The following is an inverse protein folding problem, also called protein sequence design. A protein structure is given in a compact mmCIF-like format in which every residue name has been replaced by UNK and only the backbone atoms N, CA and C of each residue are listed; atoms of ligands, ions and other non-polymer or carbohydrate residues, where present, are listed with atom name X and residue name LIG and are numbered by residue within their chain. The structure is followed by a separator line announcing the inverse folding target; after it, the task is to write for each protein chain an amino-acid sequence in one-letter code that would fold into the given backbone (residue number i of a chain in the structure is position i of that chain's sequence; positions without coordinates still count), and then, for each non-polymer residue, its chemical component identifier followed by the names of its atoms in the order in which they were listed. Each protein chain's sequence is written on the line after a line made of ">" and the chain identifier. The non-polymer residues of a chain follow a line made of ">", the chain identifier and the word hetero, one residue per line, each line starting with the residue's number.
data_IF_623624978677
#
_entry.id   IF_623624978677
#
_cell.length_a   1.000
_cell.length_b   1.000
_cell.length_c   1.000
_cell.angle_alpha   90.00
_cell.angle_beta   90.00
_cell.angle_gamma   90.00
#
_symmetry.space_group_name_H-M   'P 1'
#
loop_
_entity.id
_entity.type
_entity.pdbx_description
1 polymer ?
#
# COMPACT_ATOMS: atom_id res chain seq x y z
N UNK A 1 -2.91 15.24 -35.39
CA UNK A 1 -1.90 15.57 -36.38
C UNK A 1 -0.68 14.11 -35.88
N UNK A 2 -1.12 13.21 -37.05
CA UNK A 2 -0.61 11.78 -36.98
C UNK A 2 0.56 11.80 -37.62
N UNK A 3 1.18 12.96 -38.29
CA UNK A 3 2.27 12.46 -38.92
C UNK A 3 3.72 13.28 -38.15
N UNK A 4 2.98 14.07 -37.24
CA UNK A 4 4.38 14.65 -35.95
C UNK A 4 4.78 13.77 -34.92
N UNK A 5 4.02 12.53 -34.44
CA UNK A 5 4.02 11.33 -33.87
C UNK A 5 5.12 10.82 -34.63
N UNK A 6 4.70 10.00 -35.72
CA UNK A 6 5.00 9.04 -36.39
C UNK A 6 6.61 9.53 -36.90
N UNK A 7 6.96 10.51 -37.09
CA UNK A 7 8.74 11.47 -37.37
C UNK A 7 8.90 10.99 -35.83
N UNK A 8 8.48 11.49 -34.92
CA UNK A 8 8.86 11.61 -33.33
C UNK A 8 9.30 9.99 -32.70
N UNK A 9 8.39 8.81 -33.32
CA UNK A 9 8.96 7.60 -33.11
C UNK A 9 10.14 7.14 -33.87
N UNK A 10 10.14 7.78 -35.14
CA UNK A 10 11.31 7.18 -35.97
C UNK A 10 12.48 8.35 -35.74
N UNK A 11 12.59 9.37 -35.50
CA UNK A 11 13.66 10.25 -34.29
C UNK A 11 14.04 9.14 -33.24
N UNK A 12 12.95 8.75 -32.51
CA UNK A 12 13.36 8.46 -31.25
C UNK A 12 14.59 6.71 -31.55
N UNK A 13 13.75 5.54 -32.81
CA UNK A 13 14.24 4.95 -33.31
C UNK A 13 15.66 5.07 -33.91
N UNK A 14 15.95 5.92 -34.59
CA UNK A 14 17.21 6.67 -34.92
C UNK A 14 18.44 6.86 -33.40
N UNK A 15 17.69 7.50 -32.82
CA UNK A 15 18.44 8.12 -31.52
C UNK A 15 19.16 6.83 -30.29
N UNK A 16 18.17 5.61 -30.44
CA UNK A 16 18.27 4.96 -29.91
C UNK A 16 19.19 3.59 -30.67
N UNK A 17 19.64 3.82 -31.89
CA UNK A 17 20.09 2.58 -32.74
C UNK A 17 21.59 3.54 -32.58
N UNK A 18 21.88 4.83 -32.55
CA UNK A 18 22.97 5.54 -33.11
C UNK A 18 24.04 5.23 -31.50
N UNK A 19 22.81 5.57 -30.17
CA UNK A 19 23.63 5.83 -29.10
C UNK A 19 23.67 4.00 -28.10
N UNK A 20 23.11 3.47 -29.06
CA UNK A 20 22.42 2.59 -27.74
C UNK A 20 22.49 0.98 -28.54
N UNK A 21 22.83 1.18 -30.06
CA UNK A 21 22.90 -0.26 -30.87
C UNK A 21 21.46 -0.99 -30.66
N UNK A 22 20.31 -0.09 -30.21
CA UNK A 22 18.82 -1.06 -29.90
C UNK A 22 18.62 -1.27 -31.62
N UNK A 23 17.83 -2.81 -31.18
CA UNK A 23 16.94 -3.21 -32.05
C UNK A 23 15.74 -3.17 -31.83
N UNK A 24 14.71 -2.56 -33.30
CA UNK A 24 13.01 -2.54 -33.19
C UNK A 24 12.54 -3.88 -32.76
N UNK A 25 11.94 -4.17 -32.10
CA UNK A 25 11.35 -5.33 -31.71
C UNK A 25 9.99 -6.03 -32.62
N UNK A 26 10.06 -7.22 -32.59
CA UNK A 26 8.58 -7.47 -33.42
C UNK A 26 7.51 -7.91 -33.02
N UNK A 27 6.41 -7.79 -32.94
CA UNK A 27 4.61 -7.78 -32.38
C UNK A 27 5.08 -9.29 -31.33
N UNK A 28 5.43 -10.14 -32.24
CA UNK A 28 5.96 -11.68 -31.70
C UNK A 28 6.36 -11.67 -30.68
N UNK A 29 7.65 -11.12 -30.54
CA UNK A 29 8.63 -11.47 -29.78
C UNK A 29 8.40 -9.90 -28.20
N UNK A 30 7.55 -9.23 -28.72
CA UNK A 30 7.14 -8.36 -27.34
C UNK A 30 5.97 -9.00 -26.89
N UNK A 31 5.11 -9.73 -27.16
CA UNK A 31 4.95 -11.07 -26.98
C UNK A 31 4.66 -11.81 -26.12
N UNK A 32 5.91 -12.49 -26.72
CA UNK A 32 6.23 -13.47 -25.98
C UNK A 32 7.23 -13.04 -24.19
N UNK A 33 7.33 -11.39 -24.19
CA UNK A 33 7.91 -10.88 -23.18
C UNK A 33 6.62 -10.59 -21.91
N UNK A 34 5.23 -10.85 -22.48
CA UNK A 34 4.39 -10.24 -21.26
C UNK A 34 3.85 -8.88 -21.24
N UNK A 35 4.63 -8.12 -22.16
CA UNK A 35 4.27 -6.82 -22.48
C UNK A 35 2.98 -6.71 -23.52
N UNK A 36 2.39 -5.98 -22.76
CA UNK A 36 1.04 -5.27 -23.75
C UNK A 36 1.10 -4.68 -24.87
N UNK A 37 1.98 -4.97 -25.95
CA UNK A 37 2.05 -4.61 -27.45
C UNK A 37 0.94 -3.68 -27.72
N UNK A 38 -0.16 -3.95 -27.75
CA UNK A 38 -1.47 -2.94 -28.10
C UNK A 38 -1.16 -1.45 -26.99
N UNK A 39 -0.63 -1.00 -26.01
CA UNK A 39 -0.12 0.22 -25.40
C UNK A 39 0.86 0.61 -26.10
N UNK A 40 1.43 0.06 -27.45
CA UNK A 40 3.10 0.75 -27.68
C UNK A 40 2.75 1.20 -28.90
N UNK A 41 3.26 2.21 -29.42
CA UNK A 41 3.60 2.28 -30.87
C UNK A 41 5.02 1.56 -31.37
N UNK A 42 5.71 1.80 -30.55
CA UNK A 42 7.13 0.98 -30.32
C UNK A 42 7.58 0.45 -29.63
N UNK A 43 8.76 -0.34 -30.09
CA UNK A 43 9.45 -0.97 -28.86
C UNK A 43 10.40 -1.71 -29.44
N UNK A 44 11.46 -1.28 -28.43
CA UNK A 44 13.80 -1.40 -28.74
C UNK A 44 14.10 -2.16 -27.45
N UNK A 45 14.88 -3.30 -27.82
CA UNK A 45 15.64 -3.50 -27.43
C UNK A 45 16.84 -3.00 -27.13
N UNK A 46 17.83 -2.84 -25.77
CA UNK A 46 18.92 -2.97 -25.37
C UNK A 46 19.81 -3.80 -24.97
N UNK A 47 20.90 -4.51 -25.67
CA UNK A 47 22.12 -4.84 -24.82
C UNK A 47 22.59 -4.24 -23.64
N UNK A 48 23.00 -4.80 -22.36
CA UNK A 48 23.62 -4.05 -21.52
C UNK A 48 24.69 -4.95 -20.80
N UNK A 49 25.48 -4.86 -20.35
CA UNK A 49 26.48 -5.52 -19.11
C UNK A 49 26.38 -6.53 -18.25
N UNK A 50 25.25 -5.50 -17.58
CA UNK A 50 24.50 -5.75 -16.42
C UNK A 50 24.33 -7.25 -16.73
N UNK A 51 24.19 -8.17 -15.24
CA UNK A 51 23.90 -9.58 -14.76
C UNK A 51 23.44 -9.99 -13.76
N UNK A 52 22.25 -10.84 -13.65
CA UNK A 52 21.76 -11.24 -12.28
C UNK A 52 22.85 -11.65 -11.61
N UNK A 53 22.97 -11.64 -10.49
CA UNK A 53 23.91 -12.28 -9.67
C UNK A 53 23.63 -13.60 -9.37
N UNK A 54 22.50 -13.94 -9.83
CA UNK A 54 22.01 -15.70 -9.11
C UNK A 54 22.91 -16.45 -10.38
N UNK A 55 22.38 -16.16 -11.62
CA UNK A 55 22.62 -16.97 -12.69
C UNK A 55 23.58 -16.45 -14.10
N UNK A 56 24.80 -15.15 -13.71
CA UNK A 56 24.75 -14.48 -14.72
C UNK A 56 24.76 -14.35 -15.96
N UNK A 57 23.08 -14.17 -15.98
CA UNK A 57 22.59 -14.10 -17.13
C UNK A 57 22.72 -12.49 -17.63
N UNK A 58 22.82 -12.20 -18.52
CA UNK A 58 22.73 -10.28 -19.71
C UNK A 58 21.08 -10.11 -19.23
N UNK A 59 20.87 -8.54 -18.57
CA UNK A 59 20.08 -8.10 -18.43
C UNK A 59 19.98 -7.24 -19.78
N UNK A 60 18.82 -7.32 -19.93
CA UNK A 60 18.42 -6.37 -21.56
C UNK A 60 17.50 -5.05 -21.12
N UNK A 61 17.43 -3.79 -21.66
CA UNK A 61 16.63 -2.92 -21.51
C UNK A 61 15.90 -3.01 -22.39
N UNK A 62 14.26 -2.78 -22.58
CA UNK A 62 13.33 -2.81 -23.32
C UNK A 62 13.09 -1.28 -23.62
N UNK A 63 12.89 -0.57 -24.56
CA UNK A 63 12.06 0.81 -24.15
C UNK A 63 11.22 1.18 -24.75
N UNK A 64 9.90 1.31 -24.64
CA UNK A 64 8.52 1.29 -25.39
C UNK A 64 8.30 2.32 -25.27
N UNK A 65 7.71 3.01 -26.81
CA UNK A 65 7.16 4.28 -26.55
C UNK A 65 5.74 4.28 -27.04
N UNK A 66 4.58 4.98 -26.33
CA UNK A 66 3.84 5.22 -26.60
C UNK A 66 3.28 5.95 -27.59
N UNK A 67 2.06 6.15 -28.37
CA UNK A 67 1.82 6.35 -29.37
C UNK A 67 1.42 8.48 -29.27
N UNK A 68 1.42 8.77 -27.64
CA UNK A 68 1.55 9.94 -26.80
C UNK A 68 3.03 10.53 -27.06
N UNK A 69 4.38 9.75 -27.33
CA UNK A 69 5.38 10.44 -27.35
C UNK A 69 5.19 11.52 -28.63
N UNK A 70 6.03 12.49 -28.24
CA UNK A 70 6.99 12.59 -26.98
C UNK A 70 6.24 13.42 -26.09
N UNK A 71 5.59 13.41 -25.82
CA UNK A 71 4.63 13.96 -24.48
C UNK A 71 4.45 13.39 -23.01
N UNK A 72 4.89 11.85 -23.55
CA UNK A 72 5.00 10.92 -22.67
C UNK A 72 6.25 10.44 -22.77
N UNK A 73 7.07 10.35 -22.07
CA UNK A 73 8.49 9.16 -21.43
C UNK A 73 7.62 7.94 -21.93
N UNK A 74 9.16 7.57 -23.09
CA UNK A 74 9.08 5.77 -23.00
C UNK A 74 9.07 5.26 -21.35
N UNK A 75 8.24 4.23 -21.57
CA UNK A 75 8.47 3.25 -20.59
C UNK A 75 9.73 1.98 -20.79
N UNK A 76 10.39 2.08 -19.49
CA UNK A 76 11.84 0.97 -19.45
C UNK A 76 11.16 -0.42 -18.66
N UNK A 77 10.88 -1.54 -19.57
CA UNK A 77 11.75 -2.98 -19.05
C UNK A 77 13.25 -3.32 -18.89
N UNK A 78 12.86 -4.47 -17.95
CA UNK A 78 13.91 -5.69 -17.84
C UNK A 78 13.65 -6.65 -19.12
N UNK A 79 14.26 -7.72 -19.62
CA UNK A 79 14.69 -8.48 -19.86
C UNK A 79 16.15 -9.72 -19.71
N UNK A 80 15.82 -10.72 -18.80
CA UNK A 80 14.45 -11.57 -18.09
C UNK A 80 14.07 -9.92 -17.15
N UNK A 81 12.63 -10.26 -16.99
CA UNK A 81 11.92 -9.15 -16.09
C UNK A 81 12.47 -9.38 -14.91
N UNK A 82 12.80 -8.40 -13.82
CA UNK A 82 13.08 -8.25 -12.27
C UNK A 82 11.50 -8.72 -11.88
N UNK A 83 12.07 -9.33 -10.97
CA UNK A 83 10.65 -10.03 -9.84
C UNK A 83 10.27 -8.60 -9.50
N UNK A 84 8.81 -8.33 -9.44
CA UNK A 84 7.56 -7.74 -8.71
C UNK A 84 8.26 -7.60 -7.05
N UNK A 85 8.19 -7.15 -6.03
CA UNK A 85 8.69 -6.82 -4.48
C UNK A 85 9.73 -7.51 -4.02
N UNK A 86 10.49 -8.24 -4.86
CA UNK A 86 11.97 -8.67 -4.89
C UNK A 86 13.16 -7.43 -5.32
N UNK A 87 12.65 -6.41 -6.19
CA UNK A 87 13.62 -5.57 -6.39
C UNK A 87 12.90 -4.10 -5.81
N UNK A 88 13.31 -3.34 -5.58
CA UNK A 88 12.58 -1.63 -5.61
C UNK A 88 12.69 -1.14 -7.02
N UNK A 89 11.54 -0.47 -7.24
CA UNK A 89 11.04 0.20 -8.17
C UNK A 89 10.84 -0.66 -9.19
N UNK A 90 10.45 -1.95 -9.45
CA UNK A 90 10.43 -2.62 -10.23
C UNK A 90 8.73 -2.50 -9.91
N UNK A 91 7.92 -2.37 -11.09
CA UNK A 91 6.63 -3.16 -11.44
C UNK A 91 6.06 -4.45 -12.17
N UNK A 92 4.79 -4.73 -12.56
CA UNK A 92 4.51 -5.89 -13.37
C UNK A 92 5.73 -5.86 -14.62
N UNK A 93 5.64 -7.42 -14.93
CA UNK A 93 6.42 -7.84 -16.15
C UNK A 93 7.75 -6.72 -16.60
N UNK A 94 8.36 -6.64 -15.18
CA UNK A 94 9.99 -6.31 -14.68
C UNK A 94 10.33 -4.34 -15.68
N UNK A 95 8.91 -4.08 -15.51
CA UNK A 95 8.65 -2.35 -15.99
C UNK A 95 9.39 -2.07 -14.58
N UNK A 96 10.37 -0.74 -14.79
CA UNK A 96 11.59 0.21 -13.99
C UNK A 96 10.36 1.79 -13.42
N UNK A 97 10.30 1.78 -12.54
CA UNK A 97 9.97 3.33 -12.00
C UNK A 97 11.37 3.84 -12.06
N UNK A 98 11.58 4.61 -13.18
CA UNK A 98 13.08 5.50 -13.04
C UNK A 98 12.83 6.61 -12.77
N UNK A 99 11.87 7.78 -13.43
CA UNK A 99 11.30 9.09 -13.03
C UNK A 99 10.15 8.95 -12.20
N UNK A 100 10.10 9.68 -10.73
CA UNK A 100 8.46 10.35 -10.01
C UNK A 100 8.01 11.14 -10.59
N UNK A 101 6.79 11.17 -10.68
CA UNK A 101 5.89 12.11 -10.91
C UNK A 101 6.14 14.08 -11.12
N UNK A 102 7.39 13.96 -10.59
CA UNK A 102 7.93 15.37 -9.77
C UNK A 102 8.44 15.78 -11.33
N UNK A 103 9.13 14.81 -11.77
CA UNK A 103 10.36 14.98 -13.38
C UNK A 103 9.65 15.34 -14.63
N UNK A 104 10.01 16.79 -14.86
CA UNK A 104 9.84 17.60 -16.22
C UNK A 104 11.29 17.40 -17.26
N UNK A 105 10.50 17.26 -18.40
CA UNK A 105 11.37 17.12 -19.50
C UNK A 105 10.20 17.79 -21.00
N UNK A 106 11.21 18.44 -21.64
CA UNK A 106 10.84 19.24 -22.45
C UNK A 106 10.70 18.05 -24.11
N UNK A 107 9.15 18.13 -24.83
CA UNK A 107 8.64 16.69 -25.36
C UNK A 107 9.38 17.39 -26.87
N UNK A 108 10.05 18.59 -27.11
CA UNK A 108 10.54 18.97 -28.30
C UNK A 108 12.13 18.55 -28.70
N UNK A 109 12.30 18.54 -27.15
CA UNK A 109 13.91 17.96 -27.38
C UNK A 109 13.64 16.57 -26.66
N UNK A 110 14.08 14.99 -27.38
CA UNK A 110 14.16 13.74 -27.53
C UNK A 110 15.06 13.49 -26.68
N UNK A 111 16.13 14.05 -26.37
CA UNK A 111 17.77 14.00 -25.63
C UNK A 111 17.34 13.63 -24.27
N UNK A 112 16.73 14.06 -23.78
CA UNK A 112 16.24 13.36 -22.57
C UNK A 112 15.74 11.87 -22.54
N UNK A 113 15.83 11.66 -23.35
CA UNK A 113 15.64 9.83 -23.39
C UNK A 113 17.33 8.96 -22.67
N UNK A 114 18.44 9.70 -23.36
CA UNK A 114 19.43 9.57 -23.00
C UNK A 114 19.75 9.52 -21.92
N UNK A 115 19.21 10.47 -20.88
CA UNK A 115 19.61 10.29 -19.52
C UNK A 115 18.25 9.12 -18.79
N UNK A 116 16.97 9.38 -18.97
CA UNK A 116 16.22 7.84 -18.70
C UNK A 116 16.70 6.65 -19.11
N UNK A 117 17.52 6.34 -20.02
CA UNK A 117 17.95 4.82 -20.43
C UNK A 117 19.45 4.84 -19.05
N UNK A 118 20.13 6.02 -19.17
CA UNK A 118 21.89 6.04 -18.16
C UNK A 118 21.17 5.88 -16.74
N UNK A 119 19.56 6.50 -16.07
CA UNK A 119 18.76 6.17 -14.87
C UNK A 119 18.37 4.85 -15.09
N UNK A 120 17.90 4.63 -16.07
CA UNK A 120 17.44 2.97 -15.93
C UNK A 120 18.88 1.51 -15.63
N UNK A 121 19.71 2.29 -16.12
CA UNK A 121 20.75 1.33 -16.21
C UNK A 121 21.27 1.30 -14.54
N UNK A 122 21.78 2.43 -14.38
CA UNK A 122 21.77 2.70 -12.88
C UNK A 122 21.48 2.20 -11.54
N UNK A 123 19.32 2.18 -11.85
CA UNK A 123 18.66 1.94 -11.48
C UNK A 123 18.71 0.58 -10.91
N UNK A 124 18.79 -0.48 -12.24
CA UNK A 124 19.23 -1.80 -12.25
C UNK A 124 20.23 -2.01 -11.47
N UNK A 125 21.12 -1.84 -11.59
CA UNK A 125 22.69 -2.53 -10.85
C UNK A 125 22.84 -1.96 -10.16
N UNK A 126 21.68 -0.76 -9.12
CA UNK A 126 21.83 -0.56 -7.50
C UNK A 126 20.36 -1.52 -7.06
N UNK A 127 19.29 -1.67 -7.88
CA UNK A 127 18.46 -2.96 -7.47
C UNK A 127 19.01 -4.31 -7.28
N UNK A 128 19.87 -5.00 -8.20
CA UNK A 128 20.44 -6.11 -8.02
C UNK A 128 21.53 -5.90 -7.11
N UNK A 129 22.55 -5.05 -6.97
CA UNK A 129 23.33 -5.04 -6.09
C UNK A 129 22.62 -4.80 -4.37
N UNK A 130 21.71 -4.57 -4.47
CA UNK A 130 20.41 -4.20 -2.81
C UNK A 130 21.13 -2.94 -2.14
N UNK A 131 22.09 -2.01 -3.12
CA UNK A 131 22.08 -0.71 -2.56
C UNK A 131 20.30 0.11 -2.60
N UNK A 132 19.33 -0.17 -2.91
CA UNK A 132 18.27 0.48 -3.07
C UNK A 132 17.19 -0.64 -2.14
N UNK A 133 17.87 -1.28 -1.42
CA UNK A 133 17.09 -2.01 -0.37
C UNK A 133 16.11 -1.10 0.62
N UNK A 134 16.74 0.10 1.05
CA UNK A 134 16.34 1.12 1.74
C UNK A 134 14.94 1.83 1.18
N UNK A 135 14.81 2.19 0.01
CA UNK A 135 13.09 2.39 -0.75
C UNK A 135 12.39 1.52 -0.44
N UNK A 136 12.40 0.06 0.03
CA UNK A 136 10.95 -0.33 0.63
C UNK A 136 10.43 -0.31 1.69
N UNK A 137 11.07 0.47 2.50
CA UNK A 137 10.94 1.71 3.41
C UNK A 137 10.43 2.61 3.26
N UNK A 138 10.84 3.63 2.00
CA UNK A 138 10.10 4.70 1.72
C UNK A 138 8.84 4.71 1.13
N UNK A 139 8.53 3.78 0.35
CA UNK A 139 7.60 2.85 -0.34
C UNK A 139 6.53 2.03 0.09
N UNK A 140 6.74 1.83 1.40
CA UNK A 140 6.32 0.46 2.09
C UNK A 140 4.42 -0.02 1.70
N UNK A 141 3.48 1.79 1.72
CA UNK A 141 2.53 1.60 1.48
C UNK A 141 2.14 1.27 0.02
N UNK A 142 3.12 1.18 -1.50
CA UNK A 142 3.02 0.50 -2.33
C UNK A 142 3.10 -0.89 -2.65
N UNK A 143 4.35 -1.08 -1.74
CA UNK A 143 4.63 -2.25 -1.80
C UNK A 143 3.73 -3.38 -1.09
N UNK A 144 3.42 -3.08 0.00
CA UNK A 144 2.23 -3.46 0.65
C UNK A 144 1.08 -4.07 -0.50
N UNK A 145 0.60 -2.54 -0.63
CA UNK A 145 -0.48 -2.71 -2.13
C UNK A 145 -0.21 -3.91 -2.77
N UNK A 146 0.81 -4.44 -3.04
CA UNK A 146 0.89 -5.62 -4.42
C UNK A 146 1.33 -6.71 -3.30
N UNK A 147 1.70 -6.59 -2.30
CA UNK A 147 1.78 -8.33 -2.05
C UNK A 147 0.70 -8.90 -1.75
N UNK A 148 -0.57 -8.26 -1.72
CA UNK A 148 -1.90 -9.21 -1.53
C UNK A 148 -2.93 -8.62 -2.61
N UNK A 149 -4.04 -9.89 -2.76
CA UNK A 149 -5.07 -9.75 -3.75
C UNK A 149 -5.89 -9.44 -3.13
N UNK A 150 -6.46 -8.67 -2.79
CA UNK A 150 -7.83 -7.97 -2.45
C UNK A 150 -8.87 -8.87 -2.77
N UNK A 151 -9.93 -9.74 -2.18
CA UNK A 151 -10.85 -10.00 -2.60
C UNK A 151 -11.86 -9.09 -3.07
N UNK A 152 -12.68 -9.38 -4.54
CA UNK A 152 -13.50 -8.42 -5.26
C UNK A 152 -14.77 -7.78 -4.28
N UNK A 153 -14.99 -8.13 -3.22
CA UNK A 153 -15.67 -7.31 -2.24
C UNK A 153 -15.48 -6.53 -0.92
N UNK A 154 -13.98 -6.86 -0.73
CA UNK A 154 -13.66 -6.32 0.79
C UNK A 154 -13.07 -4.91 0.51
N UNK A 155 -13.94 -4.05 0.93
CA UNK A 155 -12.89 -2.52 1.43
C UNK A 155 -11.92 -2.50 1.82
N UNK A 156 -11.31 -0.93 1.57
CA UNK A 156 -10.04 -0.46 2.53
C UNK A 156 -10.72 -0.46 4.11
N UNK A 157 -9.89 -0.94 4.81
CA UNK A 157 -10.29 -0.05 6.33
C UNK A 157 -9.88 1.31 6.39
N UNK A 158 -10.44 1.86 7.39
CA UNK A 158 -10.28 3.03 7.89
C UNK A 158 -9.40 3.42 9.01
N UNK A 159 -8.21 4.07 9.13
CA UNK A 159 -7.79 4.34 10.35
C UNK A 159 -7.97 5.50 10.76
N UNK A 160 -8.01 5.60 11.93
CA UNK A 160 -8.41 7.16 13.01
C UNK A 160 -7.62 7.00 13.68
N UNK A 161 -6.66 6.39 14.07
CA UNK A 161 -5.77 5.71 15.41
C UNK A 161 -4.42 7.31 15.00
N UNK A 162 -4.00 7.89 16.06
CA UNK A 162 -2.85 8.32 16.18
C UNK A 162 -1.80 7.51 16.09
N UNK A 163 -0.91 8.35 15.09
CA UNK A 163 0.11 7.82 14.32
C UNK A 163 1.71 7.98 15.17
N UNK A 164 1.23 9.05 16.00
CA UNK A 164 2.63 9.85 17.15
C UNK A 164 2.68 9.00 18.19
N UNK A 165 1.76 8.03 18.81
CA UNK A 165 1.83 7.38 19.61
C UNK A 165 2.66 5.35 19.06
N UNK A 166 3.56 5.66 19.57
CA UNK A 166 4.80 4.93 18.80
C UNK A 166 4.91 3.27 19.61
N UNK A 167 3.59 2.89 20.44
CA UNK A 167 3.43 1.59 21.39
C UNK A 167 2.71 0.85 20.74
N UNK A 168 2.84 0.03 20.83
CA UNK A 168 2.05 -1.28 20.63
C UNK A 168 0.83 -1.25 21.97
N UNK A 169 -0.53 -1.53 21.25
CA UNK A 169 -1.70 -0.84 21.91
C UNK A 169 -2.86 -1.84 21.74
N UNK A 170 -3.55 -1.95 22.46
CA UNK A 170 -5.12 -2.12 22.13
C UNK A 170 -5.75 -1.24 21.43
N UNK A 171 -6.47 -0.84 20.63
CA UNK A 171 -7.59 -0.31 20.19
C UNK A 171 -9.10 -0.69 19.56
N UNK A 172 -9.56 0.12 19.03
CA UNK A 172 -11.15 -0.03 19.18
C UNK A 172 -11.36 -0.28 17.10
N UNK A 173 -12.01 -1.09 17.13
CA UNK A 173 -12.55 -1.67 15.97
C UNK A 173 -13.91 -2.49 15.48
N UNK A 174 -14.77 -1.22 14.55
CA UNK A 174 -16.02 -1.65 14.42
C UNK A 174 -15.74 -2.48 12.29
N UNK A 175 -16.17 -3.65 12.36
CA UNK A 175 -16.34 -4.11 11.56
C UNK A 175 -18.20 -4.27 10.32
N UNK A 176 -18.10 -2.66 9.49
CA UNK A 176 -19.41 -2.73 9.03
C UNK A 176 -19.09 -3.08 7.44
N UNK A 177 -20.27 -3.64 6.93
CA UNK A 177 -20.47 -4.17 5.40
C UNK A 177 -20.46 -3.30 4.48
N UNK A 178 -21.00 -1.92 5.20
CA UNK A 178 -21.23 -1.22 3.83
C UNK A 178 -20.13 0.14 3.93
N UNK A 179 -19.35 -0.03 4.78
CA UNK A 179 -18.10 0.81 4.77
C UNK A 179 -16.60 0.23 4.93
N UNK A 180 -16.43 -1.28 5.54
CA UNK A 180 -15.39 -1.98 5.36
C UNK A 180 -15.12 -2.00 7.12
N UNK A 181 -13.63 -2.11 7.23
CA UNK A 181 -13.32 -2.42 8.44
C UNK A 181 -12.75 -0.94 9.15
N UNK A 182 -13.27 -0.37 10.73
CA UNK A 182 -12.88 0.75 10.51
C UNK A 182 -12.02 0.94 12.31
N UNK A 183 -10.83 1.28 12.34
CA UNK A 183 -10.34 1.33 13.85
C UNK A 183 -10.50 2.75 14.11
N UNK A 184 -10.24 2.59 15.95
CA UNK A 184 -10.34 3.94 16.15
C UNK A 184 -9.46 3.80 17.47
N UNK A 185 -8.50 4.78 17.90
CA UNK A 185 -7.67 4.79 19.80
C UNK A 185 -9.04 4.54 20.24
N UNK A 186 -9.98 5.45 20.28
CA UNK A 186 -10.83 5.28 21.55
C UNK A 186 -12.16 4.69 20.88
N UNK A 187 -13.35 4.44 21.76
CA UNK A 187 -14.64 3.80 21.88
C UNK A 187 -15.36 5.02 21.56
N UNK A 188 -15.41 6.50 22.10
CA UNK A 188 -16.40 7.41 22.14
C UNK A 188 -15.21 7.88 20.34
N UNK A 189 -14.18 7.70 20.38
CA UNK A 189 -13.86 7.86 18.50
C UNK A 189 -14.47 7.22 17.80
N UNK A 190 -14.55 6.15 17.58
CA UNK A 190 -15.28 4.98 17.27
C UNK A 190 -16.71 5.30 16.70
N UNK A 191 -17.26 5.70 17.80
CA UNK A 191 -19.11 5.65 18.23
C UNK A 191 -19.04 6.88 17.36
N UNK A 192 -18.77 7.96 17.90
CA UNK A 192 -18.91 9.39 17.05
C UNK A 192 -18.15 9.36 15.10
N UNK A 193 -17.39 8.55 14.81
CA UNK A 193 -17.28 8.52 13.67
C UNK A 193 -18.58 7.90 12.49
N UNK A 194 -18.88 6.52 13.44
CA UNK A 194 -20.13 5.62 12.76
C UNK A 194 -21.36 6.91 13.00
N UNK A 195 -21.37 7.37 13.92
CA UNK A 195 -23.15 8.25 13.98
C UNK A 195 -22.44 9.37 12.98
N UNK A 196 -21.50 10.07 12.88
CA UNK A 196 -21.02 11.23 11.79
C UNK A 196 -21.32 10.72 10.33
N UNK A 197 -20.98 9.34 9.80
CA UNK A 197 -21.39 8.17 8.83
C UNK A 197 -22.92 7.92 8.62
N UNK A 198 -23.69 8.12 9.64
CA UNK A 198 -25.02 7.86 9.38
C UNK A 198 -24.98 5.90 10.07
N UNK A 199 -24.29 5.56 11.05
CA UNK A 199 -24.55 3.77 11.21
C UNK A 199 -24.26 4.25 12.68
N UNK A 200 -25.22 3.89 13.44
CA UNK A 200 -25.53 3.59 14.39
C UNK A 200 -24.70 2.61 15.62
N UNK A 201 -23.90 3.14 16.39
CA UNK A 201 -22.60 2.19 16.56
C UNK A 201 -23.55 0.80 17.17
N UNK A 202 -22.97 -0.28 17.43
CA UNK A 202 -23.48 -1.69 18.03
C UNK A 202 -22.50 -2.34 18.47
N UNK A 203 -22.58 -3.25 19.62
CA UNK A 203 -21.62 -3.79 20.59
C UNK A 203 -21.44 -5.16 19.57
N UNK A 204 -22.82 -5.45 18.79
CA UNK A 204 -22.34 -7.06 17.91
C UNK A 204 -21.51 -6.58 17.01
N UNK A 205 -20.75 -5.43 16.33
CA UNK A 205 -20.06 -5.24 15.07
C UNK A 205 -18.87 -4.20 15.78
N UNK A 206 -18.71 -3.83 17.30
CA UNK A 206 -17.21 -2.92 17.72
C UNK A 206 -17.06 -4.39 18.68
N UNK A 207 -15.52 -4.05 18.60
CA UNK A 207 -14.71 -4.82 19.71
C UNK A 207 -12.98 -4.33 20.12
N UNK A 208 -12.54 -5.05 20.40
CA UNK A 208 -10.89 -4.81 20.18
C UNK A 208 -10.19 -5.29 19.20
N UNK A 209 -9.03 -4.79 19.18
CA UNK A 209 -8.05 -5.56 18.75
C UNK A 209 -6.93 -4.97 18.89
N UNK A 210 -5.30 -4.94 18.14
CA UNK A 210 -4.24 -4.55 18.59
C UNK A 210 -3.67 -3.55 17.27
N UNK A 211 -2.94 -2.72 17.84
CA UNK A 211 -2.18 -2.23 16.39
C UNK A 211 -0.93 -1.88 17.14
N UNK A 212 -0.02 -2.82 16.20
CA UNK A 212 1.44 -3.10 16.35
C UNK A 212 2.48 -2.14 15.67
N UNK A 213 2.93 -1.83 16.43
CA UNK A 213 4.07 -0.39 16.53
C UNK A 213 5.07 -1.60 16.25
N UNK A 214 6.02 -1.36 14.59
CA UNK A 214 7.35 -2.00 14.39
C UNK A 214 8.25 -0.58 15.22
N UNK A 215 9.37 -1.54 14.52
CA UNK A 215 11.02 -0.48 14.79
C UNK A 215 11.46 -0.23 13.76
N UNK A 216 11.07 -1.44 12.83
CA UNK A 216 11.24 -0.98 11.56
C UNK A 216 10.30 -1.37 10.26
N UNK A 217 10.38 -1.01 9.11
CA UNK A 217 9.18 -1.44 8.26
C UNK A 217 9.94 -2.16 7.60
N UNK A 218 9.03 -3.12 7.17
CA UNK A 218 9.20 -4.88 6.54
C UNK A 218 9.46 -4.85 5.33
N UNK A 219 10.19 -5.11 5.22
CA UNK A 219 10.23 -5.58 3.47
C UNK A 219 9.46 -6.52 3.03
N UNK A 220 9.45 -6.72 1.37
CA UNK A 220 8.18 -7.51 1.16
C UNK A 220 8.59 -9.16 1.15
N UNK A 221 9.98 -9.15 1.50
CA UNK A 221 10.22 -10.51 1.96
C UNK A 221 9.76 -10.96 3.25
N UNK A 222 9.70 -10.02 4.07
CA UNK A 222 9.60 -10.45 5.44
C UNK A 222 7.73 -10.01 5.52
N UNK A 223 7.24 -9.82 4.89
CA UNK A 223 5.93 -9.85 5.11
C UNK A 223 5.44 -11.26 5.68
N UNK A 224 4.49 -10.87 6.99
CA UNK A 224 4.19 -12.09 7.89
C UNK A 224 2.87 -12.89 7.11
N UNK A 225 3.30 -14.34 7.16
CA UNK A 225 2.12 -15.47 6.51
C UNK A 225 0.94 -16.02 7.37
N UNK A 226 1.82 -15.80 8.30
CA UNK A 226 1.10 -16.46 9.42
C UNK A 226 0.89 -15.98 10.77
N UNK A 227 -0.14 -15.78 11.96
CA UNK A 227 0.48 -14.91 13.42
C UNK A 227 1.08 -15.56 14.01
N UNK A 228 1.82 -16.71 13.91
CA UNK A 228 3.21 -17.09 14.23
C UNK A 228 4.17 -16.57 13.94
N UNK A 229 4.51 -15.65 13.02
CA UNK A 229 5.37 -15.21 12.39
C UNK A 229 5.41 -13.28 13.28
N UNK A 230 4.11 -13.14 13.37
CA UNK A 230 3.64 -11.65 14.26
C UNK A 230 3.90 -12.27 15.45
N UNK A 231 4.02 -13.41 15.77
CA UNK A 231 4.21 -13.69 17.92
C UNK A 231 5.64 -13.21 18.08
N UNK A 232 5.98 -14.04 16.62
CA UNK A 232 7.79 -13.95 16.63
C UNK A 232 8.16 -12.49 16.92
N UNK A 233 7.50 -12.04 15.89
CA UNK A 233 8.06 -10.32 16.04
C UNK A 233 7.80 -9.86 17.11
N UNK A 234 6.90 -9.74 17.91
CA UNK A 234 6.30 -9.30 19.39
C UNK A 234 7.19 -9.86 20.22
N UNK A 235 7.80 -10.87 20.41
CA UNK A 235 8.95 -11.52 21.22
C UNK A 235 9.83 -10.86 20.86
N UNK A 236 10.85 -10.88 19.37
CA UNK A 236 11.92 -10.07 19.70
C UNK A 236 11.43 -8.56 20.01
N UNK A 237 10.77 -7.93 19.80
CA UNK A 237 10.53 -6.52 19.91
C UNK A 237 10.66 -6.02 21.78
N UNK A 238 9.79 -7.04 22.02
CA UNK A 238 9.25 -6.93 23.74
C UNK A 238 9.97 -7.32 25.00
N UNK A 239 11.22 -8.59 24.19
CA UNK A 239 12.02 -9.24 24.99
C UNK A 239 10.89 -9.84 26.15
N UNK A 240 9.81 -10.06 25.73
CA UNK A 240 8.98 -10.94 27.26
C UNK A 240 7.86 -11.58 26.38
N UNK A 241 8.15 -12.90 26.27
CA UNK A 241 6.76 -13.63 25.29
C UNK A 241 5.99 -13.83 26.33
N UNK A 242 5.53 -13.59 27.24
CA UNK A 242 3.84 -13.02 28.05
C UNK A 242 3.53 -11.57 28.17
N UNK A 243 4.04 -11.12 27.41
CA UNK A 243 3.03 -10.14 26.59
C UNK A 243 2.85 -10.16 25.51
N UNK A 244 4.17 -10.57 24.33
CA UNK A 244 3.74 -10.58 23.18
C UNK A 244 2.39 -11.77 22.55
N UNK A 245 2.80 -12.82 23.69
CA UNK A 245 1.57 -13.87 23.80
C UNK A 245 -0.02 -12.87 24.05
N UNK A 246 -0.05 -12.33 25.19
CA UNK A 246 -1.54 -11.63 25.82
C UNK A 246 -1.74 -10.55 24.44
N UNK A 247 -0.95 -9.46 23.86
CA UNK A 247 -1.14 -9.14 22.75
C UNK A 247 -1.52 -9.70 21.53
N UNK A 248 -0.92 -11.22 20.70
CA UNK A 248 -1.77 -11.79 20.42
C UNK A 248 -3.09 -12.76 20.68
N UNK A 249 -3.03 -12.87 21.90
CA UNK A 249 -4.22 -13.29 22.45
C UNK A 249 -5.77 -12.52 22.28
N UNK A 250 -5.18 -11.03 22.29
CA UNK A 250 -6.28 -10.05 21.74
C UNK A 250 -6.79 -9.83 20.12
N UNK A 251 -5.63 -10.94 19.91
CA UNK A 251 -6.64 -10.74 18.07
C UNK A 251 -7.56 -11.96 17.86
N UNK A 252 -6.65 -12.89 18.75
CA UNK A 252 -7.52 -14.61 18.80
C UNK A 252 -8.55 -14.10 19.71
N UNK A 253 -8.78 -13.33 20.45
CA UNK A 253 -10.16 -13.13 21.50
C UNK A 253 -11.36 -12.30 20.73
N UNK A 254 -10.66 -11.89 19.76
CA UNK A 254 -12.28 -11.12 18.55
C UNK A 254 -13.48 -12.20 18.28
N UNK A 255 -14.54 -11.26 18.60
CA UNK A 255 -15.71 -12.07 18.55
C UNK A 255 -16.11 -12.04 16.79
N UNK A 256 -15.18 -11.66 16.14
CA UNK A 256 -15.59 -12.28 14.39
C UNK A 256 -14.36 -12.82 14.20
N UNK A 257 -14.95 -13.94 13.09
CA UNK A 257 -14.78 -14.60 12.52
C UNK A 257 -13.04 -14.73 11.61
N UNK A 258 -12.99 -13.40 11.44
CA UNK A 258 -11.68 -13.12 10.31
C UNK A 258 -11.62 -11.88 10.89
N UNK A 259 -10.62 -12.07 12.07
CA UNK A 259 -10.09 -10.47 13.31
C UNK A 259 -8.92 -9.68 11.97
N UNK A 260 -9.39 -8.45 12.00
CA UNK A 260 -8.51 -7.59 11.39
C UNK A 260 -7.28 -6.79 12.61
N UNK A 261 -6.18 -6.54 12.13
CA UNK A 261 -5.68 -5.54 13.36
C UNK A 261 -4.67 -4.56 12.64
N UNK A 262 -4.13 -3.74 13.13
CA UNK A 262 -3.50 -2.71 12.36
C UNK A 262 -1.75 -2.71 12.91
N UNK A 263 -0.51 -2.48 11.96
CA UNK A 263 0.52 -2.53 11.90
C UNK A 263 0.95 -1.05 11.77
N UNK A 264 1.78 -0.33 12.48
CA UNK A 264 2.20 0.66 12.36
C UNK A 264 3.75 0.56 11.87
N UNK A 265 4.35 2.00 11.50
CA UNK A 265 5.60 1.71 11.59
C UNK A 265 6.23 3.13 10.78
N UNK A 266 7.28 3.91 11.31
CA UNK A 266 8.15 5.56 10.69
C UNK A 266 8.67 4.57 9.73
N UNK A 267 8.50 5.58 8.57
CA UNK A 267 9.47 5.30 7.43
C UNK A 267 10.11 7.15 7.15
N UNK A 268 10.87 7.01 6.17
CA UNK A 268 11.30 8.30 5.92
C UNK A 268 10.89 9.44 5.60
N UNK A 269 9.33 8.98 4.66
CA UNK A 269 8.46 9.92 4.47
C UNK A 269 7.15 9.92 5.33
N UNK A 270 7.22 9.37 6.35
CA UNK A 270 6.72 9.75 7.51
C UNK A 270 6.05 8.84 7.66
N UNK A 271 4.79 8.41 8.89
CA UNK A 271 4.16 7.25 9.64
C UNK A 271 3.28 6.17 8.93
N UNK A 272 3.70 5.16 8.68
CA UNK A 272 2.27 4.65 7.69
C UNK A 272 1.44 3.46 9.05
N UNK A 273 0.41 3.62 8.17
CA UNK A 273 -0.46 2.26 8.64
C UNK A 273 -1.07 1.05 7.67
N UNK A 274 -0.39 0.10 7.98
CA UNK A 274 -1.22 -1.37 7.20
C UNK A 274 -2.19 -2.10 8.16
N UNK A 275 -2.86 -2.37 7.97
CA UNK A 275 -3.75 -3.64 8.42
C UNK A 275 -3.44 -5.16 7.85
N UNK A 276 -3.58 -5.77 8.72
CA UNK A 276 -3.72 -7.64 8.14
C UNK A 276 -4.69 -8.41 8.54
N UNK A 277 -5.47 -9.10 7.80
CA UNK A 277 -6.25 -10.03 8.40
C UNK A 277 -6.31 -11.50 8.53
N UNK A 278 -6.99 -11.83 9.83
CA UNK A 278 -6.71 -14.05 9.54
C UNK A 278 -7.41 -14.53 8.68
N UNK A 279 -6.81 -15.01 7.63
CA UNK A 279 -7.44 -16.61 7.23
C UNK A 279 -7.43 -17.54 7.82
N UNK A 280 -8.41 -18.74 7.13
CA UNK A 280 -8.87 -19.67 7.55
C UNK A 280 -9.82 -19.68 8.74
N UNK A 281 -10.03 -18.01 9.40
CA UNK A 281 -10.75 -17.53 10.66
C UNK A 281 -10.47 -18.51 12.05
N UNK A 282 -11.10 -17.78 13.22
CA UNK A 282 -11.23 -17.87 14.09
C UNK A 282 -12.72 -17.61 14.59
N UNK A 283 -12.45 -19.78 15.24
CA UNK A 283 -14.01 -19.69 15.45
C UNK A 283 -14.28 -19.05 17.26
N UNK A 284 -15.26 -18.23 17.29
CA UNK A 284 -15.10 -18.08 18.58
C UNK A 284 -16.44 -19.05 19.65
N UNK A 285 -16.35 -19.53 19.78
CA UNK A 285 -17.42 -20.94 20.05
C UNK A 285 -16.96 -22.37 20.22
N UNK A 286 -15.64 -22.24 20.90
CA UNK A 286 -15.65 -23.98 20.89
C UNK A 286 -17.03 -25.13 20.87
N UNK A 287 -17.41 -25.78 20.27
CA UNK A 287 -18.56 -26.78 20.05
C UNK A 287 -18.73 -26.96 21.41
N UNK A 288 -19.38 -26.41 22.19
CA UNK A 288 -19.48 -26.91 23.91
C UNK A 288 -21.41 -27.64 23.28
N UNK A 289 -21.53 -28.61 22.80
CA UNK A 289 -22.88 -29.18 22.40
C UNK A 289 -23.31 -29.43 20.83
N UNK A 290 -22.04 -29.19 20.24
CA UNK A 290 -22.56 -29.45 18.67
C UNK A 290 -21.85 -30.01 17.64
N UNK A 291 -22.16 -31.68 17.79
CA UNK A 291 -21.42 -32.96 17.29
C UNK A 291 -21.06 -32.85 15.99
N UNK A 292 -22.06 -31.98 15.33
CA UNK A 292 -22.46 -32.61 14.05
C UNK A 292 -21.72 -31.08 12.82
N UNK A 293 -20.38 -30.45 13.10
CA UNK A 293 -19.85 -29.43 12.34
C UNK A 293 -18.21 -29.89 12.68
N UNK A 294 -18.23 -29.84 10.99
CA UNK A 294 -16.92 -30.69 10.48
C UNK A 294 -15.75 -30.54 10.80
N UNK A 295 -15.54 -29.03 10.99
CA UNK A 295 -13.82 -28.52 11.97
C UNK A 295 -13.59 -27.98 12.73
N UNK A 296 -12.59 -28.24 13.50
CA UNK A 296 -12.25 -27.76 14.74
C UNK A 296 -11.14 -26.37 14.23
N UNK A 297 -11.93 -25.52 14.76
CA UNK A 297 -10.78 -24.06 14.51
C UNK A 297 -9.90 -23.54 15.98
N UNK A 298 -9.23 -22.44 15.75
CA UNK A 298 -8.32 -22.26 16.27
C UNK A 298 -8.50 -21.46 17.75
N UNK A 299 -10.07 -20.92 17.73
CA UNK A 299 -10.44 -20.88 19.15
C UNK A 299 -11.27 -21.77 20.02
N UNK A 300 -11.16 -23.38 19.65
CA UNK A 300 -12.11 -24.18 19.84
C UNK A 300 -11.26 -24.47 21.32
N UNK A 301 -12.38 -24.55 22.46
CA UNK A 301 -11.65 -25.32 23.94
C UNK A 301 -11.23 -24.11 25.06
N UNK A 302 -11.71 -23.13 24.50
CA UNK A 302 -10.68 -21.99 25.36
C UNK A 302 -11.88 -20.91 25.33
N UNK A 303 -12.16 -20.09 26.69
CA UNK A 303 -12.43 -18.96 26.83
C UNK A 303 -11.90 -17.74 26.19
N UNK A 304 -12.66 -16.60 25.81
CA UNK A 304 -11.68 -15.50 24.92
C UNK A 304 -10.82 -14.93 26.00
N UNK A 305 -9.81 -14.53 25.12
CA UNK A 305 -8.47 -13.85 26.47
C UNK A 305 -7.93 -14.82 27.51
N UNK A 306 -7.88 -16.63 26.85
CA UNK A 306 -7.84 -17.24 27.56
C UNK A 306 -6.87 -18.77 27.21
N UNK A 307 -6.58 -18.67 26.02
CA UNK A 307 -5.83 -19.75 25.40
C UNK A 307 -4.29 -19.88 25.86
N UNK A 308 -4.06 -21.11 26.98
CA UNK A 308 -3.06 -21.04 27.72
C UNK A 308 -1.65 -21.00 26.43
N UNK A 309 -0.11 -20.24 26.71
CA UNK A 309 0.80 -19.75 26.00
C UNK A 309 1.16 -21.42 25.34
N UNK A 310 1.19 -22.49 25.80
CA UNK A 310 1.52 -23.46 25.41
C UNK A 310 0.90 -23.94 24.29
N UNK A 311 -0.21 -23.65 23.72
CA UNK A 311 -0.75 -24.20 22.70
C UNK A 311 -1.20 -22.42 21.81
N UNK A 312 -0.59 -21.56 22.35
CA UNK A 312 -0.32 -20.06 21.41
C UNK A 312 -0.15 -20.64 20.43
N UNK A 313 1.64 -20.87 20.58
CA UNK A 313 2.55 -20.77 18.85
C UNK A 313 1.77 -21.74 18.04
N UNK A 314 1.74 -22.90 18.22
CA UNK A 314 1.19 -23.80 17.64
C UNK A 314 -0.10 -23.32 16.48
N UNK A 315 -1.00 -22.72 17.46
CA UNK A 315 -2.61 -21.90 17.27
C UNK A 315 -2.01 -20.97 16.06
N UNK A 316 -1.08 -20.31 16.62
CA UNK A 316 -0.44 -18.83 15.33
C UNK A 316 -0.08 -19.45 14.62
N UNK A 317 0.56 -20.49 14.28
CA UNK A 317 1.53 -20.97 12.98
C UNK A 317 0.25 -21.42 12.05
N UNK A 318 -0.86 -21.76 12.70
CA UNK A 318 -1.76 -22.51 12.35
C UNK A 318 -2.44 -21.69 11.00
N UNK A 319 -2.74 -20.42 11.48
CA UNK A 319 -3.39 -19.42 11.49
C UNK A 319 -2.48 -18.45 10.25
N UNK A 320 -3.10 -19.04 8.96
CA UNK A 320 -2.58 -17.71 8.05
C UNK A 320 -3.19 -16.41 7.93
N UNK A 321 -2.31 -15.45 7.69
CA UNK A 321 -3.05 -13.85 7.82
C UNK A 321 -2.29 -13.25 6.00
N UNK A 322 -2.88 -12.11 5.63
CA UNK A 322 -3.30 -11.67 5.08
C UNK A 322 -2.80 -9.81 4.82
N UNK A 323 -2.48 -9.20 3.68
CA UNK A 323 -3.10 -8.03 3.89
C UNK A 323 -3.78 -7.13 3.47
N UNK A 324 -4.54 -6.60 4.06
CA UNK A 324 -5.16 -4.99 3.66
C UNK A 324 -4.76 -3.76 3.40
N UNK A 325 -5.47 -2.86 2.32
CA UNK A 325 -5.22 -1.59 2.60
C UNK A 325 -6.25 -0.83 3.22
N UNK A 326 -4.89 0.08 3.53
CA UNK A 326 -5.52 1.08 4.81
C UNK A 326 -5.80 2.94 4.44
N UNK A 327 -6.55 3.22 4.28
CA UNK A 327 -7.06 4.68 4.27
C UNK A 327 -6.91 5.44 6.06
N UNK A 328 -5.84 6.27 6.01
CA UNK A 328 -5.40 6.97 6.91
C UNK A 328 -6.87 8.22 6.71
N UNK A 329 -7.32 8.57 8.09
CA UNK A 329 -8.10 9.27 8.03
C UNK A 329 -8.34 10.53 9.29
N UNK A 330 -7.27 10.37 9.76
CA UNK A 330 -6.55 11.10 11.11
C UNK A 330 -6.62 12.96 10.30
N UNK A 331 -6.62 13.84 10.49
CA UNK A 331 -6.32 14.92 10.02
C UNK A 331 -5.28 15.25 9.66
N UNK A 332 -3.64 14.81 10.10
CA UNK A 332 -2.60 15.07 9.61
C UNK A 332 -2.13 14.33 8.23
N UNK A 333 -3.26 12.97 8.44
CA UNK A 333 -2.73 12.46 6.77
C UNK A 333 -3.77 13.47 5.92
N UNK A 334 -4.75 13.22 5.86
CA UNK A 334 -5.82 14.33 4.98
C UNK A 334 -5.71 15.83 4.58
N UNK A 335 -5.14 16.59 5.69
CA UNK A 335 -4.54 17.72 5.64
C UNK A 335 -3.02 17.99 5.26
N UNK A 336 -2.78 16.85 4.15
CA UNK A 336 -1.38 17.06 3.60
C UNK A 336 -0.19 15.73 4.28
N UNK A 337 -0.68 14.89 4.05
CA UNK A 337 0.22 13.70 4.48
C UNK A 337 0.88 14.01 5.41
N UNK A 338 1.19 14.28 6.46
CA UNK A 338 2.30 14.56 7.50
C UNK A 338 2.64 15.75 7.59
N UNK A 339 2.98 16.45 6.33
CA UNK A 339 3.81 17.49 5.50
C UNK A 339 3.07 18.92 6.02
N UNK A 340 2.07 19.08 6.07
CA UNK A 340 1.07 20.63 6.62
C UNK A 340 1.85 20.99 8.00
N UNK A 341 2.66 22.30 7.70
CA UNK A 341 2.84 22.78 9.36
C UNK A 341 1.78 23.57 9.57
N UNK A 342 1.06 24.26 8.82
CA UNK A 342 -0.39 24.91 9.21
C UNK A 342 -1.85 23.71 9.95
N UNK A 343 -0.90 22.70 10.29
CA UNK A 343 -2.15 21.50 10.78
C UNK A 343 -2.78 22.21 12.01
N UNK A 344 -2.22 22.52 13.12
CA UNK A 344 -2.47 22.83 14.45
C UNK A 344 -3.26 23.91 14.26
N UNK A 345 -2.94 25.62 13.49
CA UNK A 345 -4.04 26.00 12.86
C UNK A 345 -5.42 25.56 12.81
N UNK A 346 -5.17 25.09 11.20
CA UNK A 346 -6.86 24.38 10.76
C UNK A 346 -7.72 23.38 11.58
N UNK A 347 -6.59 22.47 12.50
CA UNK A 347 -6.83 21.35 13.40
C UNK A 347 -8.07 21.97 14.07
N UNK A 348 -9.27 22.27 14.27
CA UNK A 348 -10.29 21.98 14.97
C UNK A 348 -10.80 23.83 13.98
N UNK A 349 -10.78 24.06 13.33
CA UNK A 349 -11.30 24.85 12.04
C UNK A 349 -12.83 24.73 11.89
N UNK A 350 -13.83 25.26 11.96
CA UNK A 350 -15.32 24.56 11.34
C UNK A 350 -15.45 24.95 10.27
N UNK A 351 -15.58 24.50 9.32
CA UNK A 351 -15.79 24.94 7.79
C UNK A 351 -16.82 24.65 7.55
N UNK A 352 -18.05 25.76 7.32
CA UNK A 352 -19.30 25.81 6.99
C UNK A 352 -19.16 26.00 5.52
N UNK A 353 -19.25 24.48 4.68
CA UNK A 353 -20.01 24.52 2.75
C UNK A 353 -20.89 25.24 2.86
N UNK A 354 -21.51 26.15 2.07
CA UNK A 354 -22.17 26.69 1.69
C UNK A 354 -22.23 26.26 0.09
N UNK A 355 -22.99 25.61 -0.42
CA UNK A 355 -23.67 25.05 -1.50
C UNK A 355 -24.72 26.26 -2.29
N UNK A 356 -24.51 26.55 -3.38
CA UNK A 356 -24.94 28.21 -3.59
C UNK A 356 -26.19 27.70 -4.90
N UNK A 357 -25.75 26.32 -5.28
CA UNK A 357 -26.28 26.20 -6.62
C UNK A 357 -25.90 26.97 -7.85
N UNK A 358 -27.23 26.89 -9.10
CA UNK A 358 -27.18 27.73 -10.05
C UNK A 358 -27.82 29.15 -9.89
N UNK A 359 -28.33 29.79 -9.07
CA UNK A 359 -28.57 31.07 -8.23
C UNK A 359 -27.54 31.80 -7.59
N UNK A 360 -26.81 31.16 -7.46
CA UNK A 360 -25.47 31.19 -5.93
C UNK A 360 -24.68 32.39 -6.24
N UNK A 361 -24.68 33.38 -7.26
CA UNK A 361 -23.52 33.98 -7.56
C UNK A 361 -23.91 35.51 -6.95
N UNK A 362 -25.39 35.80 -6.85
CA UNK A 362 -26.46 36.99 -6.68
C UNK A 362 -26.50 36.69 -5.19
N UNK A 363 -26.26 35.60 -4.48
CA UNK A 363 -26.54 35.86 -3.14
C UNK A 363 -25.39 35.76 -2.20
N UNK A 364 -24.30 35.15 -2.52
CA UNK A 364 -23.12 34.90 -1.90
C UNK A 364 -22.73 36.42 -1.76
N UNK A 365 -22.46 37.89 -2.22
CA UNK A 365 -22.14 38.50 -1.20
C UNK A 365 -23.22 38.65 0.13
N UNK A 366 -24.24 39.02 0.01
CA UNK A 366 -25.07 38.72 0.78
C UNK A 366 -25.05 38.00 2.04
N UNK A 367 -24.15 37.11 1.60
CA UNK A 367 -24.19 35.44 2.52
C UNK A 367 -23.02 36.30 3.50
N UNK A 368 -21.85 36.67 2.14
CA UNK A 368 -20.78 36.99 3.48
C UNK A 368 -21.18 38.41 4.29
N UNK A 369 -21.83 39.00 3.98
CA UNK A 369 -22.00 40.61 4.67
C UNK A 369 -22.52 40.11 5.92
N UNK A 370 -23.59 39.16 5.74
CA UNK A 370 -24.33 38.53 7.23
C UNK A 370 -24.13 37.68 7.82
N UNK A 371 -22.58 36.76 7.84
CA UNK A 371 -21.96 35.86 8.50
C UNK A 371 -20.69 36.92 8.75
N UNK A 372 -20.30 37.90 8.18
CA UNK A 372 -18.98 38.70 8.82
C UNK A 372 -19.65 40.14 9.57
N UNK A 373 -21.24 40.16 9.92
CA UNK A 373 -21.71 40.93 10.72
C UNK A 373 -21.95 40.29 12.22
N UNK A 374 -21.91 38.66 12.04
CA UNK A 374 -22.35 37.98 13.34
C UNK A 374 -21.15 37.45 14.47
N UNK A 375 -20.13 37.92 14.13
CA UNK A 375 -18.55 37.51 15.10
C UNK A 375 -18.02 38.76 15.41
N UNK A 376 -18.66 39.28 16.47
CA UNK A 376 -18.14 40.14 16.93
C UNK A 376 -18.18 40.17 18.34
#
# INVERSE_FOLDING_TARGET
>A
MPNEHADSIDALGQLLFVGYSAKRMSEKDVQDLGIPSSLYAAIWRIQTEIKYPEDDRAIQLIVAARSSFPFSAPHIYTYPALEILKYPHVEECGKLCVWGDEVSFDPQDITYVEHLINDSHSLVEDAISGSLNGDFSAGLLSYWGRSYTSPLKEKKATSLCNVKDTRTREIYVAYESSKGTVFAETKEQLDNWLSNTGIKPNQKFCSTTLLINLSEAWKPSEYPTNLGEILSILESQCGNPAMAAKAVATILGSSRRHPVFLIQTNTPNGAVITAMSCVGGIGTRGHAGQLELHEATVGNGFRHNRIPLRFLDIRCTQLGVRGIGVERRDPSWVLGRDSNPSLSTTSGTTIGIIGLGSVGSSLLPLLIKAVCSGIV
#
